data_IF_420390343318
#
_entry.id   IF_420390343318
#
_cell.length_a   1.000
_cell.length_b   1.000
_cell.length_c   1.000
_cell.angle_alpha   90.00
_cell.angle_beta   90.00
_cell.angle_gamma   90.00
#
_symmetry.space_group_name_H-M   'P 1'
#
loop_
_entity.id
_entity.type
_entity.pdbx_description
1 polymer ?
#
# COMPACT_ATOMS: atom_id res chain seq x y z
N UNK A 1 -11.77 20.45 28.98
CA UNK A 1 -11.21 19.16 29.26
C UNK A 1 -9.78 18.64 28.45
N UNK A 2 -9.10 17.92 28.81
CA UNK A 2 -7.75 17.97 28.38
C UNK A 2 -7.37 17.02 28.05
N UNK A 3 -6.38 16.49 26.83
CA UNK A 3 -6.49 15.30 26.66
C UNK A 3 -5.58 14.31 27.44
N UNK A 4 -5.76 12.84 27.73
CA UNK A 4 -5.17 11.71 28.39
C UNK A 4 -3.86 11.62 28.22
N UNK A 5 -3.19 10.81 29.43
CA UNK A 5 -1.92 10.40 28.92
C UNK A 5 -2.22 9.16 29.20
N UNK A 6 -1.16 8.75 27.85
CA UNK A 6 -1.00 7.22 27.90
C UNK A 6 -0.02 6.68 27.68
N UNK A 7 0.80 5.55 28.08
CA UNK A 7 2.05 4.93 27.76
C UNK A 7 2.54 5.04 26.51
N UNK A 8 3.44 4.83 25.47
CA UNK A 8 4.25 5.02 24.74
C UNK A 8 3.31 4.13 23.51
N UNK A 9 2.88 4.20 22.33
CA UNK A 9 2.19 2.97 21.81
C UNK A 9 1.95 3.59 20.20
N UNK A 10 1.66 2.87 19.68
CA UNK A 10 1.38 2.76 18.19
C UNK A 10 0.01 4.01 18.14
N UNK A 11 -0.08 4.77 17.38
CA UNK A 11 -1.09 5.84 17.53
C UNK A 11 -1.33 6.56 16.02
N UNK A 12 -0.04 6.21 14.86
CA UNK A 12 -0.29 7.12 14.03
C UNK A 12 -1.41 6.34 13.35
N UNK A 13 -2.70 6.99 12.98
CA UNK A 13 -3.50 6.01 12.25
C UNK A 13 -4.37 7.20 11.47
N UNK A 14 -5.48 7.12 10.15
CA UNK A 14 -5.45 5.74 9.84
C UNK A 14 -3.59 5.25 8.70
N UNK A 15 -3.69 4.32 8.77
CA UNK A 15 -2.49 3.78 7.67
C UNK A 15 -2.91 3.09 6.39
N UNK A 16 -2.58 2.87 5.40
CA UNK A 16 -2.84 2.23 4.80
C UNK A 16 -2.32 0.77 5.10
N UNK A 17 -3.55 -0.26 4.09
CA UNK A 17 -3.36 -1.39 4.36
C UNK A 17 -2.82 -1.97 3.23
N UNK A 18 -1.95 -2.56 2.44
CA UNK A 18 -1.27 -2.98 1.49
C UNK A 18 -1.18 -4.41 1.30
N UNK A 19 -1.72 -4.86 0.49
CA UNK A 19 -1.03 -6.41 -0.11
C UNK A 19 0.45 -6.61 -0.46
N UNK A 20 1.58 -6.64 0.26
CA UNK A 20 2.99 -6.93 -0.58
C UNK A 20 2.73 -8.43 -1.00
N UNK A 21 3.39 -8.08 -2.25
CA UNK A 21 3.58 -9.56 -3.14
C UNK A 21 4.97 -9.81 -2.87
N UNK A 22 5.69 -11.07 -2.37
CA UNK A 22 7.01 -11.62 -2.59
C UNK A 22 7.36 -12.71 -2.59
N UNK A 23 8.42 -12.84 -3.79
CA UNK A 23 9.13 -14.10 -4.20
C UNK A 23 10.51 -14.71 -3.73
N UNK A 24 10.51 -16.02 -3.69
CA UNK A 24 12.07 -15.93 -3.08
C UNK A 24 12.99 -16.52 -4.12
N UNK A 25 12.13 -16.55 -5.64
CA UNK A 25 13.33 -16.33 -6.36
C UNK A 25 13.87 -17.98 -7.69
N UNK A 26 12.85 -18.75 -6.75
CA UNK A 26 12.93 -20.41 -7.30
C UNK A 26 11.53 -20.88 -7.93
N UNK A 27 10.42 -19.86 -7.70
CA UNK A 27 9.26 -19.82 -7.85
C UNK A 27 7.87 -19.71 -7.10
N UNK A 28 8.22 -19.60 -5.97
CA UNK A 28 7.70 -19.90 -4.74
C UNK A 28 7.26 -18.36 -4.44
N UNK A 29 5.74 -17.93 -4.22
CA UNK A 29 5.48 -16.50 -4.32
C UNK A 29 4.54 -16.74 -2.96
N UNK A 30 4.37 -15.58 -2.12
CA UNK A 30 3.55 -15.17 -1.13
C UNK A 30 2.97 -13.64 -1.18
N UNK A 31 1.89 -13.60 -0.61
CA UNK A 31 2.03 -12.40 -0.08
C UNK A 31 1.94 -11.93 1.69
N UNK A 32 1.97 -10.63 2.30
CA UNK A 32 1.87 -10.50 3.05
C UNK A 32 0.92 -9.39 3.36
N UNK A 33 0.02 -8.98 4.06
CA UNK A 33 -0.54 -7.58 4.32
C UNK A 33 -0.01 -6.76 5.05
N UNK A 34 0.29 -5.36 4.61
CA UNK A 34 1.20 -4.62 5.73
C UNK A 34 0.96 -3.50 6.03
N UNK A 35 0.53 -2.85 7.50
CA UNK A 35 -0.02 -1.56 7.64
C UNK A 35 1.40 -0.51 7.65
N UNK A 36 2.33 -1.22 7.96
CA UNK A 36 3.81 -0.24 8.21
C UNK A 36 4.65 0.02 7.18
N UNK A 37 3.37 0.62 6.48
CA UNK A 37 4.05 1.36 4.87
C UNK A 37 4.25 2.39 4.66
N UNK A 38 4.97 3.37 3.72
CA UNK A 38 5.04 4.49 3.82
C UNK A 38 5.77 5.07 2.18
N UNK A 39 5.36 6.40 1.72
CA UNK A 39 6.14 6.68 1.18
C UNK A 39 7.11 7.70 1.86
N UNK A 40 8.79 7.04 1.84
CA UNK A 40 9.26 8.22 2.18
C UNK A 40 10.61 9.36 1.33
N UNK A 41 10.66 8.92 0.42
CA UNK A 41 11.24 9.68 -0.83
C UNK A 41 10.56 10.73 -2.05
N UNK A 42 10.41 11.46 -2.49
CA UNK A 42 9.66 12.22 -3.72
C UNK A 42 10.50 11.72 -5.31
N UNK A 43 12.00 11.93 -4.50
CA UNK A 43 13.03 12.27 -5.65
C UNK A 43 14.70 11.95 -5.23
N UNK A 44 15.30 10.82 -5.65
CA UNK A 44 14.40 9.57 -5.96
C UNK A 44 12.78 9.16 -5.57
N UNK A 45 12.00 8.19 -5.89
CA UNK A 45 10.85 8.00 -5.74
C UNK A 45 11.23 6.77 -4.40
N UNK A 46 10.98 6.91 -3.29
CA UNK A 46 11.16 5.71 -2.35
C UNK A 46 9.89 5.53 -1.54
N UNK A 47 9.78 3.93 -1.39
CA UNK A 47 8.73 3.82 -0.57
C UNK A 47 9.38 3.02 0.86
N UNK A 48 8.58 2.70 2.22
CA UNK A 48 9.38 1.51 2.71
C UNK A 48 8.37 0.94 3.59
N UNK A 49 8.37 -0.66 3.92
CA UNK A 49 7.93 -1.72 4.56
C UNK A 49 8.02 -2.12 5.64
N UNK A 50 7.66 -1.89 6.55
CA UNK A 50 8.36 -3.05 7.85
C UNK A 50 7.86 -4.26 8.14
N UNK A 51 8.42 -5.20 8.33
CA UNK A 51 7.89 -6.59 8.44
C UNK A 51 8.65 -7.31 9.53
N UNK A 52 8.21 -8.16 10.26
CA UNK A 52 8.80 -8.78 11.80
C UNK A 52 9.65 -10.22 11.05
N UNK A 53 10.94 -10.13 11.55
CA UNK A 53 11.79 -11.38 11.11
C UNK A 53 10.65 -12.76 11.28
N UNK A 54 10.03 -12.74 12.15
CA UNK A 54 9.02 -13.99 11.88
C UNK A 54 8.06 -14.58 11.23
N UNK A 55 7.93 -13.65 9.97
CA UNK A 55 6.80 -13.54 8.85
C UNK A 55 7.66 -14.53 7.62
N UNK A 56 6.72 -14.87 7.33
CA UNK A 56 7.25 -16.24 6.17
C UNK A 56 7.63 -15.44 4.55
N UNK A 57 7.22 -14.04 4.49
CA UNK A 57 8.35 -13.19 3.58
C UNK A 57 8.93 -12.61 3.48
N UNK A 58 9.45 -12.58 4.92
CA UNK A 58 10.75 -11.99 5.36
C UNK A 58 11.81 -12.67 4.87
N UNK A 59 12.28 -13.78 5.06
CA UNK A 59 13.66 -14.51 4.25
C UNK A 59 12.92 -14.42 2.69
N UNK A 60 12.09 -14.56 2.26
CA UNK A 60 12.01 -14.38 0.63
C UNK A 60 12.65 -12.65 0.45
N UNK A 61 11.75 -11.33 1.25
CA UNK A 61 12.38 -10.45 1.14
C UNK A 61 14.11 -9.79 1.59
N UNK A 62 14.65 -10.71 2.24
CA UNK A 62 15.64 -10.52 2.55
C UNK A 62 16.85 -11.31 1.24
N UNK A 63 16.52 -12.35 0.55
CA UNK A 63 16.92 -12.75 -0.02
C UNK A 63 16.90 -12.23 -1.57
N UNK A 64 15.86 -11.65 -1.99
CA UNK A 64 15.59 -11.31 -3.21
C UNK A 64 15.64 -9.67 -3.41
N UNK A 65 15.48 -9.12 -2.31
CA UNK A 65 15.20 -7.71 -2.26
C UNK A 65 14.60 -6.97 -3.08
N UNK A 66 13.33 -8.06 -3.87
CA UNK A 66 11.93 -7.39 -4.65
C UNK A 66 11.06 -7.84 -3.77
N UNK A 67 9.74 -6.89 -3.85
CA UNK A 67 8.58 -6.29 -3.35
C UNK A 67 7.65 -5.90 -4.86
N UNK A 68 6.33 -6.43 -4.67
CA UNK A 68 5.60 -5.17 -5.41
C UNK A 68 4.41 -5.01 -4.00
N UNK A 69 4.35 -3.96 -4.11
CA UNK A 69 3.18 -3.11 -3.27
C UNK A 69 1.72 -3.06 -3.84
N UNK A 70 1.06 -4.33 -3.48
CA UNK A 70 -0.27 -3.86 -4.74
C UNK A 70 -1.75 -3.11 -3.42
N UNK A 71 -1.86 -1.88 -3.78
CA UNK A 71 -3.05 -1.33 -3.27
C UNK A 71 -4.25 -2.15 -2.97
N UNK A 72 -4.93 -1.90 -1.87
CA UNK A 72 -5.83 -2.58 -1.60
C UNK A 72 -7.26 -1.86 -1.60
N UNK A 73 -8.43 -2.29 -1.90
CA UNK A 73 -9.80 -1.62 -2.19
C UNK A 73 -11.16 -2.29 -1.04
N UNK A 74 -12.26 -1.39 -0.79
CA UNK A 74 -13.20 -2.53 -0.26
C UNK A 74 -13.90 -4.04 -0.72
N UNK A 75 -13.30 -3.89 -2.07
CA UNK A 75 -13.80 -5.45 -2.51
C UNK A 75 -12.07 -6.60 -2.23
N UNK A 76 -11.37 -5.83 -1.84
CA UNK A 76 -10.04 -6.83 -1.75
C UNK A 76 -10.13 -6.84 -0.17
N UNK A 77 -10.78 -6.49 0.81
CA UNK A 77 -10.87 -6.37 2.17
C UNK A 77 -10.81 -7.51 3.16
N UNK A 78 -11.15 -8.44 2.52
CA UNK A 78 -11.76 -10.06 2.89
C UNK A 78 -10.03 -11.01 2.83
N UNK A 79 -9.61 -10.51 1.74
CA UNK A 79 -8.35 -10.72 1.07
C UNK A 79 -6.63 -10.30 1.92
N UNK A 80 -7.29 -9.24 2.05
CA UNK A 80 -6.26 -8.09 2.79
C UNK A 80 -5.70 -8.71 4.26
N UNK A 81 -7.09 -8.84 4.91
CA UNK A 81 -7.31 -9.94 6.16
C UNK A 81 -6.16 -10.91 6.07
N UNK A 82 -6.83 -11.76 5.22
CA UNK A 82 -6.62 -13.08 5.35
C UNK A 82 -5.40 -13.46 5.01
N UNK A 83 -4.70 -12.53 4.01
CA UNK A 83 -2.74 -12.10 3.74
C UNK A 83 -2.38 -11.85 4.71
N UNK A 84 -2.90 -11.00 5.63
CA UNK A 84 -1.85 -10.45 7.17
C UNK A 84 -2.28 -11.67 8.04
N UNK A 85 -3.27 -12.23 8.34
CA UNK A 85 -3.05 -13.69 9.44
C UNK A 85 -2.74 -14.65 8.99
N UNK A 86 -3.35 -15.27 8.09
CA UNK A 86 -2.45 -16.49 7.56
C UNK A 86 -1.38 -16.85 7.19
N UNK A 87 -0.55 -17.82 7.58
CA UNK A 87 1.32 -17.92 7.16
C UNK A 87 0.89 -18.71 5.75
N UNK A 88 2.20 -18.12 4.68
CA UNK A 88 2.30 -18.93 3.36
C UNK A 88 3.30 -19.94 3.88
N UNK A 89 3.30 -20.20 4.96
CA UNK A 89 3.37 -22.12 5.30
C UNK A 89 2.51 -22.98 4.84
N UNK A 90 1.75 -22.23 5.43
CA UNK A 90 0.44 -23.72 5.55
C UNK A 90 -0.55 -23.37 4.23
N UNK A 91 -0.32 -22.07 3.69
CA UNK A 91 -1.83 -22.11 2.69
C UNK A 91 -0.99 -21.48 1.33
N UNK A 92 -1.18 -21.42 0.21
CA UNK A 92 -0.92 -20.70 -0.62
C UNK A 92 -2.06 -19.53 -0.62
N UNK A 93 -1.91 -18.14 -0.89
CA UNK A 93 -2.70 -17.39 -0.39
C UNK A 93 -3.12 -16.93 -1.84
N UNK A 94 -2.26 -16.58 -3.16
CA UNK A 94 -2.94 -16.25 -4.07
C UNK A 94 -4.21 -17.40 -4.62
N UNK A 95 -3.73 -18.49 -4.34
CA UNK A 95 -4.99 -19.86 -4.70
C UNK A 95 -6.48 -19.45 -3.69
N UNK A 96 -6.34 -19.58 -2.28
CA UNK A 96 -7.25 -19.60 -1.18
C UNK A 96 -7.89 -18.15 -1.54
N UNK A 97 -7.33 -17.12 -1.68
CA UNK A 97 -7.99 -15.93 -2.25
C UNK A 97 -8.26 -15.53 -3.64
N UNK A 98 -8.47 -16.73 -4.44
CA UNK A 98 -8.68 -16.16 -5.92
C UNK A 98 -7.42 -15.22 -6.50
N UNK A 99 -6.46 -14.75 -6.20
CA UNK A 99 -5.66 -13.41 -6.93
C UNK A 99 -5.16 -13.88 -7.99
N UNK A 100 -5.00 -13.50 -8.90
CA UNK A 100 -4.28 -13.59 -10.00
C UNK A 100 -3.10 -12.87 -10.26
N UNK A 101 -2.15 -13.59 -10.41
CA UNK A 101 -0.51 -13.62 -10.54
C UNK A 101 -0.48 -12.42 -11.77
N UNK A 102 0.01 -11.09 -11.96
CA UNK A 102 0.06 -10.59 -13.00
C UNK A 102 1.77 -10.34 -13.29
N UNK A 103 2.50 -10.62 -14.19
CA UNK A 103 3.48 -10.05 -14.45
C UNK A 103 4.26 -8.71 -14.48
N UNK A 104 5.53 -8.57 -13.57
CA UNK A 104 5.71 -7.40 -13.32
C UNK A 104 7.03 -6.84 -14.33
N UNK A 105 7.03 -6.00 -14.44
CA UNK A 105 8.31 -5.54 -15.74
C UNK A 105 9.50 -5.62 -15.50
N UNK A 106 9.80 -5.18 -13.92
CA UNK A 106 11.30 -5.00 -13.80
C UNK A 106 11.94 -5.65 -12.29
N UNK A 107 11.06 -6.20 -11.83
CA UNK A 107 10.77 -7.28 -10.58
C UNK A 107 10.43 -8.53 -11.23
N UNK A 108 11.04 -9.72 -10.79
CA UNK A 108 10.50 -10.92 -10.65
C UNK A 108 9.49 -11.83 -9.74
N UNK A 109 8.75 -10.42 -9.02
CA UNK A 109 7.89 -10.45 -8.09
C UNK A 109 6.42 -10.82 -8.88
N UNK A 110 5.19 -11.63 -8.72
CA UNK A 110 4.32 -11.14 -9.57
C UNK A 110 3.42 -9.76 -8.84
N UNK A 111 2.90 -9.16 -9.55
CA UNK A 111 2.16 -7.93 -8.91
C UNK A 111 0.28 -8.87 -9.19
N UNK A 112 -0.68 -8.24 -8.14
CA UNK A 112 -2.39 -8.62 -8.38
C UNK A 112 -2.50 -8.04 -9.03
N UNK A 113 -3.14 -8.77 -9.74
CA UNK A 113 -4.12 -8.45 -11.04
C UNK A 113 -5.70 -7.48 -10.82
N UNK A 114 -6.11 -8.00 -9.42
CA UNK A 114 -7.09 -7.44 -8.97
C UNK A 114 -6.69 -5.96 -8.16
N UNK A 115 -5.08 -5.46 -8.21
CA UNK A 115 -5.01 -4.37 -7.82
C UNK A 115 -5.58 -2.88 -8.50
N UNK A 116 -6.01 -2.30 -7.96
CA UNK A 116 -5.73 -0.95 -9.04
C UNK A 116 -4.49 -0.40 -8.78
N UNK A 117 -4.10 -0.50 -8.21
CA UNK A 117 -2.35 -0.18 -8.52
C UNK A 117 -1.23 -0.89 -7.72
N UNK A 118 -0.26 -1.26 -8.41
CA UNK A 118 0.75 -2.00 -8.19
C UNK A 118 2.00 -1.45 -8.36
N UNK A 119 3.12 -1.40 -7.48
CA UNK A 119 4.50 -0.50 -7.00
C UNK A 119 5.14 -1.42 -7.16
N UNK A 120 6.41 -1.66 -8.15
CA UNK A 120 7.30 -2.21 -7.94
C UNK A 120 8.44 -1.83 -7.35
N UNK A 121 8.99 -2.66 -6.95
CA UNK A 121 10.07 -2.36 -5.74
C UNK A 121 11.53 -2.82 -5.77
N UNK A 122 12.62 -2.30 -5.28
CA UNK A 122 13.94 -2.95 -5.12
C UNK A 122 14.01 -2.28 -4.11
N UNK A 123 14.72 -3.17 -3.53
CA UNK A 123 15.74 -3.11 -1.27
C UNK A 123 16.48 -2.00 -1.57
N UNK A 124 16.83 -0.70 -1.21
CA UNK A 124 17.75 -0.22 -1.07
C UNK A 124 18.89 -0.78 0.48
N UNK A 125 17.83 -0.58 1.32
CA UNK A 125 18.96 -0.88 2.97
C UNK A 125 18.04 -1.73 3.72
N UNK A 126 17.61 -2.20 4.77
CA UNK A 126 17.03 -2.63 5.48
C UNK A 126 17.74 -2.33 7.14
N UNK A 127 16.73 -1.66 8.14
CA UNK A 127 17.81 -0.83 9.32
C UNK A 127 16.16 -1.68 10.30
N UNK A 128 17.39 -2.60 11.20
CA UNK A 128 16.51 -3.32 12.30
C UNK A 128 16.22 -2.78 13.07
N UNK A 129 15.26 -2.88 13.47
CA UNK A 129 14.37 -1.66 14.31
C UNK A 129 13.67 -2.60 15.72
N UNK A 130 14.40 -3.31 16.07
CA UNK A 130 13.79 -4.41 17.16
C UNK A 130 12.65 -5.16 16.88
N UNK A 131 11.52 -5.29 17.28
CA UNK A 131 9.91 -6.35 16.47
C UNK A 131 9.92 -6.04 14.85
N UNK A 132 10.60 -5.37 14.28
CA UNK A 132 10.14 -4.80 12.66
C UNK A 132 11.32 -4.64 12.40
N UNK A 133 12.07 -5.29 11.04
CA UNK A 133 12.75 -4.54 10.77
C UNK A 133 12.43 -3.41 9.09
N UNK A 134 12.74 -2.21 9.22
CA UNK A 134 12.16 -1.66 7.85
C UNK A 134 12.87 -1.50 6.78
N UNK A 135 12.39 -1.81 5.11
CA UNK A 135 12.73 -2.11 4.14
C UNK A 135 12.87 -1.23 3.50
N UNK A 136 14.02 -0.19 2.98
CA UNK A 136 13.62 1.21 2.27
C UNK A 136 14.37 0.30 0.86
N UNK A 137 12.90 1.23 0.15
CA UNK A 137 13.41 0.66 -1.65
C UNK A 137 12.53 1.51 -2.64
N UNK A 138 13.61 1.30 -3.20
CA UNK A 138 13.89 2.08 -4.77
C UNK A 138 12.10 2.04 -5.48
N UNK A 139 11.33 2.90 -5.70
CA UNK A 139 9.67 2.51 -6.09
C UNK A 139 10.60 2.25 -8.01
N UNK A 140 10.74 1.34 -8.48
CA UNK A 140 11.50 0.80 -10.38
C UNK A 140 10.01 1.11 -11.16
N UNK A 141 8.80 1.10 -11.14
CA UNK A 141 7.76 1.21 -12.04
C UNK A 141 6.46 1.08 -11.02
N UNK A 142 5.29 2.33 -11.66
CA UNK A 142 4.34 2.17 -11.19
C UNK A 142 2.86 1.82 -12.13
N UNK A 143 1.93 0.36 -11.84
CA UNK A 143 0.95 0.00 -12.71
C UNK A 143 -0.20 0.84 -12.16
N UNK A 144 -1.44 1.28 -12.97
CA UNK A 144 -2.32 1.83 -12.77
C UNK A 144 -3.24 1.14 -13.89
N UNK A 145 -4.42 0.65 -13.03
CA UNK A 145 -5.59 -0.03 -13.48
C UNK A 145 -5.74 0.94 -14.76
N UNK A 146 -6.40 1.05 -15.88
CA UNK A 146 -6.74 2.07 -16.58
C UNK A 146 -8.13 1.85 -16.81
N UNK A 147 -8.99 1.30 -15.95
CA UNK A 147 -10.45 1.40 -15.67
C UNK A 147 -10.66 2.52 -14.77
N UNK A 148 -9.84 2.61 -14.31
CA UNK A 148 -9.60 3.89 -13.54
C UNK A 148 -9.15 5.46 -13.82
N UNK A 149 -9.26 5.48 -15.27
CA UNK A 149 -8.28 6.32 -15.69
C UNK A 149 -9.60 7.23 -16.70
N UNK A 150 -9.86 8.92 -16.76
CA UNK A 150 -10.55 8.96 -17.90
C UNK A 150 -10.18 9.35 -18.51
N UNK A 151 -11.07 10.51 -19.56
CA UNK A 151 -10.24 10.06 -21.50
C UNK A 151 -9.03 11.29 -21.27
N UNK A 152 -8.95 11.92 -20.55
CA UNK A 152 -7.66 12.80 -20.45
C UNK A 152 -6.34 12.30 -20.12
N UNK A 153 -6.70 10.22 -19.68
CA UNK A 153 -5.48 9.72 -19.04
C UNK A 153 -5.07 9.64 -17.51
N UNK A 154 -6.18 10.86 -16.64
CA UNK A 154 -5.93 10.74 -15.32
C UNK A 154 -6.48 9.90 -14.82
N UNK A 155 -5.60 9.04 -13.90
CA UNK A 155 -6.16 8.77 -12.65
C UNK A 155 -6.97 8.97 -11.60
N UNK A 156 -7.54 8.17 -11.37
CA UNK A 156 -9.09 8.57 -10.33
C UNK A 156 -8.62 7.54 -9.10
N UNK A 157 -7.75 7.63 -8.28
CA UNK A 157 -7.63 6.26 -7.60
C UNK A 157 -8.78 6.03 -6.30
N UNK A 158 -9.70 7.32 -5.67
CA UNK A 158 -10.73 7.12 -4.93
C UNK A 158 -12.05 6.28 -5.67
N UNK A 159 -12.04 6.16 -7.17
CA UNK A 159 -13.11 5.32 -7.43
C UNK A 159 -12.52 4.00 -7.77
N UNK A 160 -11.62 3.80 -7.20
CA UNK A 160 -11.18 2.41 -6.85
C UNK A 160 -11.86 1.77 -5.45
N UNK A 161 -12.27 2.79 -4.51
CA UNK A 161 -12.46 2.91 -3.29
C UNK A 161 -11.65 1.93 -2.58
N UNK A 162 -10.57 2.98 -2.72
CA UNK A 162 -9.03 2.96 -1.36
C UNK A 162 -9.62 1.67 0.05
N UNK A 163 -9.28 1.29 0.69
CA UNK A 163 -9.38 1.03 2.07
C UNK A 163 -7.45 1.55 2.95
N UNK A 164 -8.63 1.94 4.68
CA UNK A 164 -7.47 1.76 5.70
C UNK A 164 -6.92 1.27 6.72
N UNK A 165 -6.09 1.23 7.58
CA UNK A 165 -6.51 0.45 8.49
C UNK A 165 -6.19 1.51 9.31
N UNK A 166 -7.11 1.27 10.58
CA UNK A 166 -7.29 2.36 11.55
C UNK A 166 -7.55 1.42 13.13
N UNK A 167 -6.89 1.38 14.21
CA UNK A 167 -6.66 0.60 15.30
C UNK A 167 -7.66 -0.83 15.14
N UNK A 168 -7.01 -1.35 14.96
CA UNK A 168 -7.30 -2.71 14.51
C UNK A 168 -8.53 -2.85 13.51
N UNK A 169 -9.25 -1.93 12.13
CA UNK A 169 -10.23 -2.23 11.79
C UNK A 169 -9.87 -2.03 10.59
N UNK A 170 -10.36 -1.89 9.61
CA UNK A 170 -10.29 -1.85 8.10
C UNK A 170 -11.59 -0.56 7.49
N UNK A 171 -11.09 0.04 6.99
CA UNK A 171 -12.27 1.26 6.69
C UNK A 171 -11.93 1.74 5.50
N UNK A 172 -13.64 2.01 4.72
CA UNK A 172 -13.45 2.94 3.31
C UNK A 172 -12.96 4.19 3.55
N UNK A 173 -12.51 4.85 2.67
CA UNK A 173 -11.97 6.12 2.24
C UNK A 173 -13.16 7.12 2.69
N UNK A 174 -13.65 7.99 3.33
CA UNK A 174 -14.75 9.11 3.24
C UNK A 174 -14.83 9.85 1.68
N UNK A 175 -15.66 10.75 2.52
CA UNK A 175 -16.18 11.66 0.99
C UNK A 175 -14.77 12.94 0.89
N UNK A 176 -14.32 13.59 -0.01
CA UNK A 176 -13.42 14.28 -0.39
C UNK A 176 -13.86 15.55 -0.10
N UNK A 177 -12.81 15.95 1.02
CA UNK A 177 -12.73 17.24 1.85
C UNK A 177 -12.52 18.74 1.02
N UNK A 178 -11.51 18.52 0.09
CA UNK A 178 -10.67 19.47 -0.79
C UNK A 178 -9.33 19.02 -1.16
N UNK A 179 -9.07 20.04 -1.90
CA UNK A 179 -7.66 19.24 -3.05
C UNK A 179 -7.04 20.18 -2.48
N UNK A 180 -5.51 19.44 -2.77
CA UNK A 180 -4.47 20.25 -2.50
C UNK A 180 -3.85 21.52 -2.44
N UNK A 181 -4.02 22.21 -1.94
CA UNK A 181 -3.97 23.97 -1.89
C UNK A 181 -5.57 24.85 -1.76
N UNK A 182 -6.33 23.91 -1.33
CA UNK A 182 -7.47 24.45 -0.72
C UNK A 182 -7.64 25.89 -0.01
N UNK A 183 -7.42 25.63 0.78
CA UNK A 183 -7.27 26.25 1.90
C UNK A 183 -6.83 28.43 1.46
N UNK A 184 -5.81 27.95 0.75
CA UNK A 184 -5.07 29.47 0.38
C UNK A 184 -5.49 29.76 -0.95
N UNK A 185 -6.74 29.43 -1.67
CA UNK A 185 -6.98 30.08 -2.85
C UNK A 185 -8.18 31.01 -2.61
N UNK A 186 -7.35 31.92 -3.27
CA UNK A 186 -8.17 33.18 -2.97
C UNK A 186 -9.47 32.90 -3.90
N UNK A 187 -11.01 33.27 -2.95
CA UNK A 187 -11.76 33.56 -2.79
C UNK A 187 -12.05 34.12 -4.37
N UNK A 188 -12.86 33.89 -5.75
CA UNK A 188 -13.01 34.45 -7.02
C UNK A 188 -13.77 35.51 -6.35
N UNK A 189 -14.27 36.66 -6.69
CA UNK A 189 -15.02 38.25 -6.41
C UNK A 189 -15.90 37.59 -7.11
N UNK A 190 -17.22 37.41 -6.89
CA UNK A 190 -18.47 37.32 -7.59
C UNK A 190 -18.73 38.84 -7.89
N UNK A 191 -18.26 39.02 -9.03
CA UNK A 191 -18.47 40.29 -9.70
C UNK A 191 -20.16 40.78 -9.56
N UNK A 192 -20.63 41.22 -8.38
CA UNK A 192 -21.98 42.08 -8.47
C UNK A 192 -22.50 42.64 -10.45
N UNK A 193 -23.10 41.79 -10.95
CA UNK A 193 -23.55 42.03 -12.31
C UNK A 193 -24.54 43.93 -11.51
N UNK A 194 -24.32 44.84 -11.86
CA UNK A 194 -24.83 46.22 -11.67
C UNK A 194 -25.83 45.84 -13.20
N UNK A 195 -27.35 46.15 -12.76
CA UNK A 195 -28.38 46.08 -13.38
C UNK A 195 -28.33 48.01 -13.81
#
# INVERSE_FOLDING_TARGET
MGKQHWKAGNMLYPLPAVMVSVSDGEGNDNIITVAWAGTVCTNPPMVSISVRPSRFSYDMLRKTGEFVINLTTEKLAYATDYCGVRSGRDVDKFKEMKLTKEKADFVKVPMIAESPVSIECKVRQVLELGSHHMFLADVLAVHADPQYMDEKKKFHLNDAKPLVYSHGEYLGIGKKLGTFGYSVKKKKKTGKKKQ
#
